data_IF_730815765819
#
_entry.id   IF_730815765819
#
_cell.length_a   1.000
_cell.length_b   1.000
_cell.length_c   1.000
_cell.angle_alpha   90.00
_cell.angle_beta   90.00
_cell.angle_gamma   90.00
#
_symmetry.space_group_name_H-M   'P 1'
#
loop_
_entity.id
_entity.type
_entity.pdbx_description
1 polymer ?
#
# COMPACT_ATOMS: atom_id res chain seq x y z
N UNK A 1 -19.57 -5.86 -6.66
CA UNK A 1 -18.86 -4.93 -7.91
C UNK A 1 -17.87 -6.05 -8.14
N UNK A 2 -17.08 -6.43 -7.41
CA UNK A 2 -15.86 -6.87 -8.21
C UNK A 2 -16.16 -8.18 -8.97
N UNK A 3 -16.59 -9.09 -8.47
CA UNK A 3 -17.00 -10.81 -8.66
C UNK A 3 -17.95 -10.33 -10.03
N UNK A 4 -19.08 -9.57 -10.23
CA UNK A 4 -20.29 -9.03 -11.18
C UNK A 4 -19.17 -8.66 -12.78
N UNK A 5 -17.66 -7.80 -12.47
CA UNK A 5 -17.54 -7.17 -13.64
C UNK A 5 -15.59 -7.35 -14.08
N UNK A 6 -15.24 -7.54 -12.81
CA UNK A 6 -13.52 -7.74 -12.63
C UNK A 6 -13.44 -9.40 -13.24
N UNK A 7 -14.26 -10.21 -12.27
CA UNK A 7 -14.04 -11.53 -12.30
C UNK A 7 -14.34 -11.73 -14.15
N UNK A 8 -15.23 -11.28 -15.02
CA UNK A 8 -15.75 -11.53 -16.23
C UNK A 8 -15.21 -11.19 -17.28
N UNK A 9 -14.06 -10.16 -16.57
CA UNK A 9 -13.49 -9.90 -17.78
C UNK A 9 -13.69 -8.23 -18.31
N UNK A 10 -14.71 -8.02 -17.95
CA UNK A 10 -15.51 -6.54 -18.47
C UNK A 10 -15.00 -5.22 -18.13
N UNK A 11 -14.08 -4.80 -16.77
CA UNK A 11 -13.34 -4.30 -16.70
C UNK A 11 -11.84 -4.21 -15.84
N UNK A 12 -11.23 -3.44 -16.09
CA UNK A 12 -9.78 -3.55 -15.42
C UNK A 12 -10.24 -2.43 -14.51
N UNK A 13 -9.28 -2.58 -12.90
CA UNK A 13 -8.80 -1.38 -12.27
C UNK A 13 -7.48 -1.77 -12.30
N UNK A 14 -6.48 -0.01 -12.45
CA UNK A 14 -5.50 0.30 -11.87
C UNK A 14 -5.95 1.37 -10.88
N UNK A 15 -4.02 1.54 -10.02
CA UNK A 15 -4.36 2.17 -8.91
C UNK A 15 -3.17 2.79 -9.08
N UNK A 16 -3.19 4.15 -8.92
CA UNK A 16 -1.76 5.03 -8.70
C UNK A 16 -2.18 5.88 -7.65
N UNK A 17 -0.54 6.05 -6.79
CA UNK A 17 -0.31 6.37 -5.40
C UNK A 17 -0.43 8.26 -5.54
N UNK A 18 -1.17 8.98 -4.55
CA UNK A 18 -1.46 10.08 -4.77
C UNK A 18 -1.07 10.65 -3.05
N UNK A 19 0.16 10.27 -2.49
CA UNK A 19 0.91 10.97 -1.38
C UNK A 19 0.85 11.76 -0.64
N UNK A 20 -0.89 12.86 -0.35
CA UNK A 20 -0.53 14.29 -0.30
C UNK A 20 -0.57 14.51 0.61
N UNK A 21 -1.24 13.28 2.09
CA UNK A 21 -1.18 13.70 3.51
C UNK A 21 -0.26 13.55 4.45
N UNK A 22 0.95 13.60 3.72
CA UNK A 22 2.24 13.89 5.10
C UNK A 22 3.25 12.35 4.68
N UNK A 23 3.67 11.91 5.74
CA UNK A 23 4.94 10.86 5.81
C UNK A 23 4.56 9.60 5.94
N UNK A 24 2.97 9.62 6.87
CA UNK A 24 2.39 8.56 6.67
C UNK A 24 1.76 7.79 5.67
N UNK A 25 1.60 8.88 4.43
CA UNK A 25 0.93 8.54 3.08
C UNK A 25 1.76 8.18 2.61
N UNK A 26 3.01 8.76 2.78
CA UNK A 26 4.01 7.96 1.47
C UNK A 26 4.24 6.33 2.25
N UNK A 27 4.63 6.32 3.12
CA UNK A 27 5.00 5.13 3.99
C UNK A 27 3.84 4.02 3.43
N UNK A 28 2.42 4.55 3.59
CA UNK A 28 1.64 3.46 3.54
C UNK A 28 1.39 3.17 1.85
N UNK A 29 1.53 4.03 1.28
CA UNK A 29 1.96 3.75 -0.23
C UNK A 29 2.86 3.25 -0.64
N UNK A 30 4.23 3.17 -0.23
CA UNK A 30 5.16 2.24 -0.58
C UNK A 30 4.92 0.77 0.42
N UNK A 31 4.35 0.81 1.55
CA UNK A 31 3.97 -0.55 1.91
C UNK A 31 3.00 -1.11 1.40
N UNK A 32 2.64 -0.23 0.50
CA UNK A 32 1.37 -0.99 -1.26
C UNK A 32 2.35 -1.88 -1.72
N UNK A 33 2.97 -1.16 -2.36
CA UNK A 33 4.12 -1.65 -3.40
C UNK A 33 5.06 -2.86 -2.80
N UNK A 34 5.17 -2.64 -1.43
CA UNK A 34 6.31 -3.68 -0.86
C UNK A 34 5.28 -5.54 -0.98
N UNK A 35 3.83 -5.06 -0.43
CA UNK A 35 3.39 -6.21 -0.61
C UNK A 35 3.02 -6.38 -2.46
N UNK A 36 2.80 -5.50 -2.92
CA UNK A 36 2.99 -6.18 -4.66
C UNK A 36 3.96 -6.95 -4.65
N UNK A 37 5.26 -7.09 -4.24
CA UNK A 37 5.95 -7.60 -4.74
C UNK A 37 5.63 -8.75 -4.24
N UNK A 38 4.87 -9.43 -3.15
CA UNK A 38 4.40 -10.95 -3.07
C UNK A 38 3.28 -10.78 -3.19
N UNK A 39 2.41 -10.56 -4.43
CA UNK A 39 1.33 -10.42 -5.09
C UNK A 39 0.13 -10.50 -4.28
N UNK A 40 0.41 -9.19 -2.91
CA UNK A 40 -0.22 -9.24 -2.48
C UNK A 40 -1.10 -8.03 -2.59
N UNK A 41 -0.86 -6.89 -3.34
CA UNK A 41 -1.26 -5.62 -3.26
C UNK A 41 -2.91 -5.12 -2.78
N UNK A 42 -3.88 -5.90 -3.35
CA UNK A 42 -5.16 -5.40 -3.24
C UNK A 42 -5.50 -6.05 -1.63
N UNK A 43 -4.83 -7.34 -1.32
CA UNK A 43 -5.30 -7.46 0.12
C UNK A 43 -4.67 -6.77 1.29
N UNK A 44 -3.06 -5.87 0.96
CA UNK A 44 -2.45 -4.50 1.79
C UNK A 44 -3.55 -3.43 1.54
N UNK A 45 -3.81 -3.32 0.22
CA UNK A 45 -4.40 -1.87 0.30
C UNK A 45 -5.96 -1.72 0.98
N UNK A 46 -6.78 -3.18 1.23
CA UNK A 46 -8.08 -3.15 1.94
C UNK A 46 -7.53 -3.22 3.74
N UNK A 47 -6.64 -3.70 4.15
CA UNK A 47 -6.12 -3.82 4.97
C UNK A 47 -5.72 -2.29 5.37
N UNK A 48 -5.02 -1.69 4.62
CA UNK A 48 -4.96 0.08 4.81
C UNK A 48 -6.12 0.68 5.16
N UNK A 49 -6.83 0.82 4.10
CA UNK A 49 -8.31 1.32 4.15
C UNK A 49 -9.15 0.85 5.17
N UNK A 50 -8.99 -0.26 6.11
CA UNK A 50 -9.91 -0.58 7.11
C UNK A 50 -9.12 -0.29 8.25
N UNK A 51 -7.94 -0.10 8.37
CA UNK A 51 -7.32 0.51 9.46
C UNK A 51 -6.90 2.00 9.40
N UNK A 52 -7.42 2.60 8.98
CA UNK A 52 -7.29 4.14 8.63
C UNK A 52 -7.90 4.93 10.26
N UNK A 53 -7.02 5.45 10.85
CA UNK A 53 -7.51 5.90 12.33
C UNK A 53 -7.56 7.54 12.30
N UNK A 54 -7.14 7.85 10.43
CA UNK A 54 -6.81 9.37 10.75
C UNK A 54 -5.23 9.83 10.07
N UNK A 55 -5.39 10.63 9.99
CA UNK A 55 -4.09 11.60 9.16
C UNK A 55 -3.13 11.45 9.97
N UNK A 56 -1.67 10.86 10.24
CA UNK A 56 -0.73 11.11 10.87
C UNK A 56 -0.95 11.05 12.26
N UNK A 57 -1.56 9.89 12.84
CA UNK A 57 -2.15 9.44 13.86
C UNK A 57 -1.59 8.30 14.61
N UNK A 58 -0.79 7.36 14.16
CA UNK A 58 0.01 6.73 13.71
C UNK A 58 -0.06 4.96 13.36
N UNK A 59 -1.63 5.08 12.57
CA UNK A 59 -2.32 4.51 11.83
C UNK A 59 -1.29 3.25 11.03
N UNK A 60 -0.43 4.25 10.24
CA UNK A 60 0.48 4.21 9.75
C UNK A 60 2.10 4.27 9.60
N UNK A 61 2.28 3.82 11.01
CA UNK A 61 3.78 3.41 11.75
C UNK A 61 4.27 2.57 11.12
N UNK A 62 5.88 2.07 10.62
CA UNK A 62 6.42 1.33 10.39
C UNK A 62 6.03 0.18 11.16
N UNK A 63 5.76 0.12 12.42
CA UNK A 63 5.34 -1.34 13.28
C UNK A 63 3.98 -1.44 12.91
N UNK A 64 2.94 -0.55 12.65
CA UNK A 64 1.82 -1.53 12.44
C UNK A 64 1.61 -2.09 10.90
N UNK A 65 2.18 -1.16 10.17
CA UNK A 65 2.21 -1.70 8.39
C UNK A 65 3.37 -3.26 8.14
N UNK A 66 4.16 -3.33 9.22
CA UNK A 66 4.83 -4.41 9.33
C UNK A 66 3.68 -5.30 9.68
N UNK A 67 3.06 -5.04 10.60
CA UNK A 67 1.63 -5.94 11.56
C UNK A 67 1.05 -6.46 10.51
N UNK A 68 0.63 -5.49 9.48
CA UNK A 68 -0.28 -5.44 8.50
C UNK A 68 -0.09 -6.53 7.84
N UNK A 69 0.92 -6.58 6.87
CA UNK A 69 1.64 -7.61 6.49
C UNK A 69 1.80 -9.06 6.76
N UNK A 70 2.49 -9.18 8.32
CA UNK A 70 2.31 -10.31 9.48
C UNK A 70 1.10 -10.96 9.35
N UNK A 71 -0.29 -10.08 9.13
CA UNK A 71 -1.69 -10.67 9.39
C UNK A 71 -2.04 -11.13 8.38
N UNK A 72 -1.45 -10.82 7.00
CA UNK A 72 -2.01 -10.91 6.07
C UNK A 72 -0.63 -12.32 5.39
N UNK A 73 0.14 -12.47 6.25
CA UNK A 73 0.84 -13.95 6.17
C UNK A 73 2.06 -13.61 4.84
N UNK A 74 2.32 -12.26 4.76
CA UNK A 74 3.71 -12.21 3.78
C UNK A 74 4.24 -12.33 4.70
N UNK A 75 6.06 -12.73 3.52
CA UNK A 75 7.44 -12.09 4.36
C UNK A 75 7.74 -11.04 5.26
N UNK A 76 7.58 -11.05 6.28
CA UNK A 76 8.29 -9.88 7.13
C UNK A 76 9.26 -9.35 6.87
N UNK A 77 10.38 -10.35 6.80
CA UNK A 77 11.67 -10.01 6.58
C UNK A 77 11.71 -9.29 5.07
N UNK A 78 11.46 -9.74 4.05
CA UNK A 78 11.48 -9.20 2.66
C UNK A 78 11.17 -8.16 2.93
N UNK A 79 9.63 -7.51 3.46
CA UNK A 79 8.97 -6.32 3.73
C UNK A 79 9.71 -5.72 4.10
N UNK A 80 9.68 -5.52 5.42
CA UNK A 80 10.40 -5.05 6.46
C UNK A 80 11.85 -4.39 5.78
N UNK A 81 12.70 -5.20 4.76
CA UNK A 81 13.70 -4.92 3.62
C UNK A 81 13.27 -3.83 2.88
N UNK A 82 11.87 -3.79 1.90
CA UNK A 82 11.44 -3.24 1.16
C UNK A 82 11.29 -1.93 1.49
N UNK A 83 10.54 -1.64 2.89
CA UNK A 83 10.17 -0.67 3.51
C UNK A 83 11.26 0.27 3.92
N UNK A 84 12.07 -0.39 4.52
CA UNK A 84 13.74 0.21 5.55
C UNK A 84 14.45 1.09 4.52
N UNK A 85 14.58 0.46 3.25
CA UNK A 85 15.39 0.68 2.13
C UNK A 85 14.56 1.97 1.03
N UNK A 86 13.19 2.35 1.51
CA UNK A 86 12.53 3.05 0.60
C UNK A 86 12.51 2.84 -1.12
N UNK A 87 12.44 1.36 -1.20
CA UNK A 87 12.46 1.22 -2.45
C UNK A 87 11.58 1.51 -3.56
N UNK A 88 10.10 2.17 -2.95
CA UNK A 88 9.51 2.69 -3.92
C UNK A 88 9.30 4.10 -3.87
N UNK A 89 9.51 4.47 -3.13
CA UNK A 89 9.78 5.95 -2.58
C UNK A 89 9.26 6.93 -4.17
N UNK A 90 10.41 6.50 -4.84
CA UNK A 90 10.68 6.99 -6.18
C UNK A 90 9.19 6.91 -7.33
N UNK A 91 8.93 6.03 -6.98
CA UNK A 91 7.42 5.55 -7.75
C UNK A 91 6.04 6.20 -7.22
N UNK A 92 6.32 6.40 -5.69
CA UNK A 92 5.07 7.01 -5.69
C UNK A 92 5.02 8.18 -5.54
N UNK A 93 6.20 8.86 -5.16
CA UNK A 93 6.59 10.40 -5.59
C UNK A 93 6.06 10.95 -6.98
N UNK A 94 6.45 10.09 -7.89
CA UNK A 94 6.43 10.36 -9.48
C UNK A 94 4.68 10.20 -9.83
N UNK A 95 3.88 9.13 -9.14
CA UNK A 95 2.49 9.23 -9.31
C UNK A 95 1.96 10.77 -8.51
N UNK A 96 2.31 10.50 -7.20
CA UNK A 96 1.86 11.83 -6.69
C UNK A 96 1.92 13.47 -7.18
N UNK A 97 3.23 13.47 -8.03
CA UNK A 97 3.55 14.12 -8.63
C UNK A 97 2.72 14.43 -9.98
N UNK A 98 2.48 13.56 -10.67
CA UNK A 98 1.74 13.41 -11.89
C UNK A 98 0.36 13.60 -11.88
N UNK A 99 0.06 13.66 -10.64
CA UNK A 99 -1.91 13.74 -9.93
C UNK A 99 -1.98 15.05 -9.67
N UNK A 100 -1.05 16.09 -9.63
CA UNK A 100 -1.57 17.78 -9.02
C UNK A 100 -1.44 18.69 -10.56
#
# INVERSE_FOLDING_TARGET
>A
MEEEYIDQGLVKIGYWHFAFLGEESQMAAEASECAADQDAFWEYHDALFENLGGENRGSFSEENLIGFADSLGLDTETFSECLATDKYAQVVQTDTSAAQ
#
